data_IF_160720973817
#
_entry.id   IF_160720973817
#
_cell.length_a   1.000
_cell.length_b   1.000
_cell.length_c   1.000
_cell.angle_alpha   90.00
_cell.angle_beta   90.00
_cell.angle_gamma   90.00
#
_symmetry.space_group_name_H-M   'P 1'
#
loop_
_entity.id
_entity.type
_entity.pdbx_description
1 polymer ?
#
# COMPACT_ATOMS: atom_id res chain seq x y z
N UNK A 1 43.14 33.56 41.44
CA UNK A 1 43.82 32.06 41.78
C UNK A 1 42.38 31.78 41.54
N UNK A 2 42.12 30.77 40.81
CA UNK A 2 41.24 29.32 40.95
C UNK A 2 41.36 28.65 42.05
N UNK A 3 40.27 28.24 42.53
CA UNK A 3 40.89 26.86 43.86
C UNK A 3 40.97 25.82 43.23
N UNK A 4 41.61 25.26 42.74
CA UNK A 4 42.22 23.54 42.14
C UNK A 4 41.40 23.01 42.40
N UNK A 5 40.68 22.62 43.84
CA UNK A 5 39.72 22.01 44.25
C UNK A 5 38.05 22.01 43.41
N UNK A 6 37.67 23.18 43.66
CA UNK A 6 36.89 23.61 42.57
C UNK A 6 36.46 23.66 41.27
N UNK A 7 37.54 23.36 40.92
CA UNK A 7 38.20 23.59 39.25
C UNK A 7 37.85 22.00 39.51
N UNK A 8 38.43 20.77 39.67
CA UNK A 8 38.28 19.80 39.91
C UNK A 8 36.74 19.14 39.71
N UNK A 9 35.63 19.73 41.22
CA UNK A 9 34.91 19.73 41.03
C UNK A 9 33.92 19.50 39.61
N UNK A 10 34.19 20.81 39.31
CA UNK A 10 33.78 21.52 37.99
C UNK A 10 33.94 20.04 36.87
N UNK A 11 35.03 19.86 36.36
CA UNK A 11 35.19 18.80 35.79
C UNK A 11 35.15 17.54 35.77
N UNK A 12 34.84 17.10 36.75
CA UNK A 12 33.81 15.68 37.79
C UNK A 12 32.57 15.36 37.18
N UNK A 13 32.17 16.96 37.34
CA UNK A 13 30.62 17.22 36.97
C UNK A 13 30.05 16.94 35.35
N UNK A 14 30.91 17.54 34.66
CA UNK A 14 31.01 17.78 33.46
C UNK A 14 31.08 15.96 32.79
N UNK A 15 32.44 15.55 32.97
CA UNK A 15 32.55 14.09 32.66
C UNK A 15 31.29 13.18 32.93
N UNK A 16 30.54 13.12 34.16
CA UNK A 16 29.69 12.44 35.43
C UNK A 16 28.44 12.81 33.91
N UNK A 17 28.33 13.95 33.57
CA UNK A 17 27.18 14.45 32.95
C UNK A 17 27.28 13.69 30.98
N UNK A 18 28.38 14.15 30.62
CA UNK A 18 28.77 13.65 29.61
C UNK A 18 28.54 11.77 29.60
N UNK A 19 28.94 11.09 30.41
CA UNK A 19 28.90 9.87 30.91
C UNK A 19 27.56 9.71 31.16
N UNK A 20 26.70 10.18 31.65
CA UNK A 20 25.33 9.74 31.47
C UNK A 20 24.23 10.18 30.31
N UNK A 21 24.51 11.27 29.27
CA UNK A 21 24.14 11.44 28.09
C UNK A 21 24.57 10.19 27.21
N UNK A 22 25.78 10.09 27.26
CA UNK A 22 26.73 8.75 26.63
C UNK A 22 25.89 7.40 26.60
N UNK A 23 25.83 7.08 28.26
CA UNK A 23 25.10 6.14 28.42
C UNK A 23 23.55 5.83 27.90
N UNK A 24 23.04 7.25 27.86
CA UNK A 24 21.22 7.44 27.85
C UNK A 24 21.19 7.25 25.72
N UNK A 25 21.83 7.48 25.29
CA UNK A 25 22.36 7.73 23.76
C UNK A 25 22.82 5.86 23.44
N UNK A 26 23.69 5.10 24.33
CA UNK A 26 24.07 3.70 23.76
C UNK A 26 22.79 2.57 24.58
N UNK A 27 22.16 2.84 25.71
CA UNK A 27 21.17 2.29 25.82
C UNK A 27 19.74 2.21 25.06
N UNK A 28 19.36 3.06 23.92
CA UNK A 28 18.18 2.83 23.34
C UNK A 28 17.21 3.65 23.98
N UNK A 29 17.33 4.37 25.15
CA UNK A 29 16.66 5.27 25.91
C UNK A 29 16.03 6.46 25.16
N UNK A 30 17.35 6.73 23.99
CA UNK A 30 16.71 7.92 23.03
C UNK A 30 15.11 7.61 22.48
N UNK A 31 15.16 6.24 21.94
CA UNK A 31 13.71 5.80 21.35
C UNK A 31 12.10 6.53 22.16
N UNK A 32 12.82 6.71 23.46
CA UNK A 32 11.61 6.85 25.01
C UNK A 32 11.03 8.99 24.41
N UNK A 33 12.27 9.35 23.95
CA UNK A 33 11.84 10.91 23.87
C UNK A 33 11.52 11.47 22.54
N UNK A 34 11.78 10.74 21.09
CA UNK A 34 11.02 10.50 20.05
C UNK A 34 9.95 9.92 20.59
N UNK A 35 8.14 10.28 21.36
CA UNK A 35 7.21 9.90 21.33
C UNK A 35 6.24 9.72 19.85
N UNK A 36 7.25 9.77 18.50
CA UNK A 36 6.25 9.91 17.29
C UNK A 36 6.04 8.00 17.75
N UNK A 37 4.92 7.41 17.24
CA UNK A 37 4.48 6.12 17.08
C UNK A 37 5.24 6.17 15.88
N UNK A 38 6.10 5.46 15.19
CA UNK A 38 6.11 5.07 13.75
C UNK A 38 5.11 4.82 13.33
N UNK A 39 4.93 5.52 12.13
CA UNK A 39 3.80 5.93 10.92
C UNK A 39 3.58 4.80 10.62
N UNK A 40 2.73 4.00 10.68
CA UNK A 40 2.52 2.59 10.08
C UNK A 40 2.10 2.54 8.27
N UNK A 41 3.00 1.70 7.74
CA UNK A 41 3.03 2.10 6.32
C UNK A 41 2.52 0.64 5.39
N UNK A 42 1.90 1.19 4.29
CA UNK A 42 1.09 -0.16 3.24
C UNK A 42 2.02 -0.32 2.31
N UNK A 43 2.80 -1.76 1.75
CA UNK A 43 3.12 -1.85 0.91
C UNK A 43 3.41 -1.22 -0.35
N UNK A 44 4.03 -0.52 -0.67
CA UNK A 44 4.38 0.21 -2.41
C UNK A 44 5.37 -0.22 -3.09
N UNK A 45 6.34 -1.42 -2.51
CA UNK A 45 6.98 -2.01 -3.44
C UNK A 45 7.49 -3.42 -2.61
N UNK A 46 8.39 -4.49 -3.18
CA UNK A 46 8.34 -5.69 -2.68
C UNK A 46 10.00 -5.31 -2.95
N UNK A 47 10.91 -5.72 -1.97
CA UNK A 47 12.52 -5.31 -1.88
C UNK A 47 12.45 -7.14 -2.43
N UNK A 48 13.13 -6.87 -3.72
CA UNK A 48 13.93 -8.14 -4.34
C UNK A 48 14.88 -8.08 -5.24
N UNK A 49 15.98 -8.66 -5.28
CA UNK A 49 17.06 -8.39 -6.36
C UNK A 49 16.65 -9.43 -7.69
N UNK A 50 15.73 -9.83 -7.88
CA UNK A 50 15.32 -10.11 -8.69
C UNK A 50 14.25 -9.33 -10.35
N UNK A 51 14.51 -9.31 -11.24
CA UNK A 51 14.10 -8.54 -12.05
C UNK A 51 12.27 -8.75 -12.84
N UNK A 52 11.77 -8.30 -11.37
CA UNK A 52 10.38 -8.34 -11.37
C UNK A 52 9.41 -7.26 -10.87
N UNK A 53 8.49 -7.28 -11.73
CA UNK A 53 7.18 -5.79 -11.24
C UNK A 53 5.86 -6.66 -11.18
N UNK A 54 5.10 -5.82 -10.12
CA UNK A 54 3.80 -6.33 -10.43
C UNK A 54 2.81 -5.29 -11.13
N UNK A 55 2.09 -5.43 -11.69
CA UNK A 55 1.23 -4.72 -12.85
C UNK A 55 -0.14 -4.97 -12.06
N UNK A 56 -1.04 -3.60 -11.27
CA UNK A 56 -2.21 -3.92 -11.07
C UNK A 56 -2.91 -2.83 -11.50
N UNK A 57 -4.34 -2.77 -11.39
CA UNK A 57 -5.48 -2.17 -12.11
C UNK A 57 -6.22 -1.98 -11.04
N UNK A 58 -6.77 -0.97 -11.10
CA UNK A 58 -8.22 -0.03 -9.85
C UNK A 58 -9.28 -0.46 -10.86
N UNK A 59 -10.31 -1.08 -10.44
CA UNK A 59 -11.67 -1.04 -11.35
C UNK A 59 -12.48 -0.75 -10.09
N UNK A 60 -13.04 0.50 -11.00
CA UNK A 60 -14.39 0.73 -10.18
C UNK A 60 -15.40 1.63 -10.86
N UNK A 61 -15.14 2.26 -12.60
CA UNK A 61 -16.45 2.84 -13.00
C UNK A 61 -16.66 2.21 -14.45
N UNK A 62 -15.81 1.28 -15.17
CA UNK A 62 -16.03 0.47 -16.58
C UNK A 62 -15.36 -0.65 -16.83
N UNK A 63 -15.57 -1.31 -17.70
CA UNK A 63 -15.29 -2.21 -18.61
C UNK A 63 -14.36 -2.52 -19.55
N UNK A 64 -14.42 -1.20 -20.39
CA UNK A 64 -13.90 -0.41 -21.38
C UNK A 64 -12.59 -1.20 -22.55
N UNK A 65 -11.41 -1.78 -21.64
CA UNK A 65 -10.47 -2.13 -21.94
C UNK A 65 -10.32 -3.69 -21.27
N UNK A 66 -10.98 -3.84 -20.31
CA UNK A 66 -10.59 -5.42 -19.36
C UNK A 66 -10.47 -6.27 -20.29
N UNK A 67 -11.61 -7.03 -21.39
CA UNK A 67 -10.82 -8.05 -22.52
C UNK A 67 -9.93 -7.76 -22.81
N UNK A 68 -9.90 -6.89 -23.68
CA UNK A 68 -8.18 -6.52 -24.58
C UNK A 68 -6.57 -6.42 -23.45
N UNK A 69 -6.99 -6.44 -22.56
CA UNK A 69 -5.75 -6.54 -21.20
C UNK A 69 -6.14 -7.77 -21.13
N UNK A 70 -6.92 -8.60 -20.60
CA UNK A 70 -7.20 -10.31 -20.58
C UNK A 70 -6.39 -10.88 -21.63
N UNK A 71 -6.62 -10.41 -22.77
CA UNK A 71 -6.30 -10.93 -24.22
C UNK A 71 -4.57 -10.64 -24.42
N UNK A 72 -4.14 -9.50 -24.07
CA UNK A 72 -2.67 -9.21 -23.68
C UNK A 72 -2.16 -10.04 -22.84
N UNK A 73 -2.43 -10.13 -21.74
CA UNK A 73 -1.85 -10.42 -20.70
C UNK A 73 -1.69 -12.03 -21.09
N UNK A 74 -2.54 -12.66 -21.75
CA UNK A 74 -3.10 -14.23 -21.69
C UNK A 74 -1.32 -14.56 -22.52
N UNK A 75 -1.89 -13.75 -24.09
CA UNK A 75 -0.74 -13.75 -24.88
C UNK A 75 1.15 -13.80 -25.06
N UNK A 76 1.27 -12.95 -23.69
CA UNK A 76 2.41 -12.38 -22.86
C UNK A 76 2.59 -13.32 -21.79
N UNK A 77 1.83 -14.32 -21.42
CA UNK A 77 1.49 -15.21 -19.92
C UNK A 77 1.95 -13.90 -18.80
N UNK A 78 1.65 -12.93 -18.22
CA UNK A 78 1.56 -11.79 -17.59
C UNK A 78 0.20 -12.51 -16.45
N UNK A 79 0.69 -12.52 -15.16
CA UNK A 79 -0.22 -12.67 -14.07
C UNK A 79 -0.31 -11.18 -13.37
N UNK A 80 -1.57 -10.29 -13.07
CA UNK A 80 -1.42 -9.02 -12.72
C UNK A 80 -2.70 -9.33 -11.33
N UNK A 81 -2.68 -8.21 -10.80
CA UNK A 81 -3.61 -7.88 -9.40
C UNK A 81 -5.28 -6.91 -9.89
N UNK A 82 -6.30 -7.34 -9.85
CA UNK A 82 -7.14 -6.36 -10.09
C UNK A 82 -7.95 -6.43 -8.87
N UNK A 83 -7.84 -4.97 -8.34
CA UNK A 83 -8.46 -4.75 -7.35
C UNK A 83 -9.72 -3.44 -7.60
N UNK A 84 -11.04 -5.10 -6.92
CA UNK A 84 -12.05 -4.24 -7.60
C UNK A 84 -13.04 -3.63 -6.17
N UNK A 85 -13.70 -2.56 -6.76
CA UNK A 85 -14.72 -1.93 -5.45
C UNK A 85 -16.40 -2.86 -5.84
N UNK A 86 -16.58 -2.70 -4.93
CA UNK A 86 -18.03 -3.50 -4.21
C UNK A 86 -19.00 -3.40 -5.90
N UNK A 87 -19.60 -2.44 -5.60
CA UNK A 87 -20.48 -1.70 -6.82
C UNK A 87 -19.88 -2.19 -8.08
N UNK A 88 -18.67 -2.18 -8.30
CA UNK A 88 -18.34 -2.61 -9.62
C UNK A 88 -18.07 -3.77 -9.77
N UNK A 89 -17.71 -5.00 -8.83
CA UNK A 89 -17.95 -6.35 -8.53
C UNK A 89 -19.36 -6.77 -8.80
N UNK A 90 -20.39 -5.91 -8.07
CA UNK A 90 -22.05 -6.35 -8.77
C UNK A 90 -22.29 -5.88 -9.71
N UNK A 91 -21.79 -5.33 -10.29
CA UNK A 91 -22.40 -4.70 -11.60
C UNK A 91 -21.89 -5.52 -13.07
N UNK A 92 -20.43 -6.11 -12.50
CA UNK A 92 -20.03 -6.65 -13.70
C UNK A 92 -19.25 -7.63 -13.10
N UNK A 93 -20.13 -9.13 -12.54
CA UNK A 93 -19.63 -10.12 -12.06
C UNK A 93 -19.10 -11.23 -13.05
N UNK A 94 -19.40 -11.24 -14.35
CA UNK A 94 -18.88 -12.02 -15.68
C UNK A 94 -17.51 -11.32 -15.78
N UNK A 95 -17.49 -10.16 -15.51
CA UNK A 95 -15.57 -9.73 -15.94
C UNK A 95 -15.12 -10.17 -14.94
N UNK A 96 -15.41 -10.12 -13.18
CA UNK A 96 -14.60 -10.25 -12.46
C UNK A 96 -14.24 -12.02 -12.25
N UNK A 97 -15.25 -13.35 -12.74
CA UNK A 97 -15.10 -14.04 -12.78
C UNK A 97 -14.03 -14.44 -13.90
N UNK A 98 -14.10 -13.83 -15.14
CA UNK A 98 -13.05 -13.66 -16.18
C UNK A 98 -11.73 -13.46 -15.65
N UNK A 99 -11.51 -13.03 -15.21
CA UNK A 99 -10.57 -12.21 -14.23
C UNK A 99 -9.67 -13.54 -13.44
N UNK A 100 -10.65 -13.93 -12.24
CA UNK A 100 -10.34 -14.76 -11.77
C UNK A 100 -10.17 -16.01 -12.62
N UNK A 101 -10.51 -16.90 -12.80
CA UNK A 101 -10.69 -17.91 -14.18
C UNK A 101 -9.50 -17.54 -15.17
N UNK A 102 -8.92 -16.86 -15.43
CA UNK A 102 -7.91 -16.36 -16.22
C UNK A 102 -6.39 -16.49 -15.28
N UNK A 103 -6.39 -16.78 -13.73
CA UNK A 103 -5.83 -16.34 -12.90
C UNK A 103 -5.14 -15.61 -12.34
N UNK A 104 -5.37 -14.26 -12.86
CA UNK A 104 -5.32 -13.38 -11.75
C UNK A 104 -5.47 -13.14 -10.81
N UNK A 105 -4.85 -12.01 -9.53
CA UNK A 105 -5.20 -11.65 -8.59
C UNK A 105 -6.56 -10.91 -8.00
N UNK A 106 -7.73 -11.06 -7.36
CA UNK A 106 -8.40 -10.08 -7.17
C UNK A 106 -8.07 -9.74 -5.95
N UNK A 107 -8.04 -8.25 -5.82
CA UNK A 107 -8.42 -7.80 -4.32
C UNK A 107 -9.42 -6.18 -4.02
N UNK A 108 -9.64 -6.11 -2.96
CA UNK A 108 -10.70 -5.33 -2.93
C UNK A 108 -10.05 -3.61 -2.85
N UNK A 109 -11.16 -2.47 -3.14
CA UNK A 109 -11.03 -1.56 -3.62
C UNK A 109 -12.07 -0.65 -2.94
N UNK A 110 -12.30 -1.12 -1.27
CA UNK A 110 -13.09 -1.24 -0.89
C UNK A 110 -14.89 -1.24 -1.31
N UNK A 111 -15.71 -0.91 -0.50
CA UNK A 111 -17.52 -1.50 -0.90
C UNK A 111 -17.52 0.39 -1.77
N UNK A 112 -17.36 0.96 -1.62
CA UNK A 112 -18.08 2.61 -1.64
C UNK A 112 -16.97 3.83 -2.34
N UNK A 113 -15.95 3.49 -2.27
CA UNK A 113 -14.47 4.40 -2.87
C UNK A 113 -15.10 5.51 -1.92
N UNK A 114 -14.75 5.08 -0.86
CA UNK A 114 -14.58 7.02 0.00
C UNK A 114 -13.24 6.71 0.41
N UNK A 115 -12.74 8.30 0.49
CA UNK A 115 -11.43 8.68 1.49
C UNK A 115 -11.67 7.69 2.67
N UNK A 116 -11.16 6.60 2.87
CA UNK A 116 -10.91 5.36 3.90
C UNK A 116 -10.43 6.40 5.46
N UNK A 117 -9.58 7.28 5.24
CA UNK A 117 -8.70 7.83 6.58
C UNK A 117 -10.31 8.77 7.26
N UNK A 118 -10.96 9.22 6.58
CA UNK A 118 -11.94 10.22 6.99
C UNK A 118 -13.09 8.96 7.79
N UNK A 119 -12.86 7.83 7.92
CA UNK A 119 -13.84 6.83 8.33
C UNK A 119 -13.76 6.34 9.44
N UNK A 120 -14.27 5.53 10.49
CA UNK A 120 -14.26 5.11 12.22
C UNK A 120 -14.19 4.15 11.57
N UNK A 121 -13.37 3.12 12.49
CA UNK A 121 -13.44 1.66 13.00
C UNK A 121 -14.20 0.60 12.28
N UNK A 122 -15.56 1.59 13.00
CA UNK A 122 -16.36 0.48 12.70
C UNK A 122 -17.12 0.67 10.68
N UNK A 123 -16.57 1.98 10.48
CA UNK A 123 -17.14 2.24 9.00
C UNK A 123 -16.34 1.81 8.13
N UNK A 124 -14.91 1.69 8.51
CA UNK A 124 -13.59 0.40 8.00
C UNK A 124 -13.93 -0.71 7.58
N UNK A 125 -14.26 -1.12 8.74
CA UNK A 125 -14.30 -3.15 8.63
C UNK A 125 -15.89 -2.96 7.66
N UNK A 126 -16.48 -2.33 7.84
CA UNK A 126 -17.54 -2.64 6.89
C UNK A 126 -17.61 -2.53 5.40
N UNK A 127 -17.02 -1.33 5.13
CA UNK A 127 -16.28 -1.08 3.73
C UNK A 127 -15.44 -2.41 3.37
N UNK A 128 -14.58 -2.76 3.76
CA UNK A 128 -13.53 -4.42 4.01
C UNK A 128 -14.60 -5.31 4.03
N UNK A 129 -15.18 -5.61 4.76
CA UNK A 129 -16.15 -6.93 4.83
C UNK A 129 -16.94 -6.98 3.66
N UNK A 130 -17.70 -6.05 3.26
CA UNK A 130 -18.82 -6.35 2.50
C UNK A 130 -18.05 -6.31 0.94
N UNK A 131 -16.85 -5.64 1.03
CA UNK A 131 -16.82 -5.71 -0.65
C UNK A 131 -15.80 -7.06 -0.89
N UNK A 132 -15.08 -7.11 0.31
CA UNK A 132 -14.28 -8.94 0.32
C UNK A 132 -15.57 -10.25 0.12
N UNK A 133 -16.83 -9.97 0.77
CA UNK A 133 -17.78 -10.94 0.35
C UNK A 133 -18.16 -10.97 -1.25
N UNK A 134 -18.39 -9.65 -1.85
CA UNK A 134 -19.02 -9.62 -2.77
C UNK A 134 -18.09 -9.95 -4.21
N UNK A 135 -17.07 -9.76 -3.77
CA UNK A 135 -15.46 -10.53 -4.68
C UNK A 135 -15.13 -12.26 -4.69
N UNK A 136 -15.39 -12.88 -3.31
CA UNK A 136 -15.63 -13.91 -2.70
C UNK A 136 -16.16 -14.60 -3.71
N UNK A 137 -17.76 -13.97 -3.18
CA UNK A 137 -18.90 -14.60 -3.55
C UNK A 137 -18.85 -14.90 -5.55
N UNK A 138 -18.22 -14.04 -5.96
CA UNK A 138 -17.88 -14.22 -7.51
C UNK A 138 -16.86 -15.14 -8.26
N UNK A 139 -16.08 -14.71 -7.01
CA UNK A 139 -14.54 -15.50 -7.60
C UNK A 139 -14.81 -17.00 -7.02
N UNK A 140 -15.07 -17.35 -6.22
CA UNK A 140 -14.68 -18.45 -4.81
C UNK A 140 -13.74 -18.49 -4.46
N UNK A 141 -12.97 -17.74 -4.59
CA UNK A 141 -11.39 -17.03 -3.92
C UNK A 141 -11.35 -16.38 -2.85
N UNK A 142 -10.78 -16.52 -1.60
CA UNK A 142 -10.53 -15.50 -0.42
C UNK A 142 -9.69 -14.07 -1.05
N UNK A 143 -10.26 -12.85 -0.49
CA UNK A 143 -9.69 -11.82 -0.66
C UNK A 143 -8.46 -11.56 0.62
N UNK A 144 -7.15 -11.51 0.13
CA UNK A 144 -6.01 -11.36 1.08
C UNK A 144 -5.23 -9.96 0.78
N UNK A 145 -5.58 -9.16 -0.24
CA UNK A 145 -5.34 -7.66 -1.07
C UNK A 145 -6.55 -6.83 -0.65
N UNK A 146 -5.77 -5.68 -0.22
CA UNK A 146 -6.91 -4.38 -0.31
C UNK A 146 -5.80 -3.17 -0.56
N UNK A 147 -6.33 -2.58 -1.66
CA UNK A 147 -5.72 -0.75 -2.45
C UNK A 147 -6.77 -0.09 -1.42
N UNK A 148 -6.09 1.18 -0.77
CA UNK A 148 -7.16 2.27 -0.21
C UNK A 148 -7.67 3.01 -1.53
N UNK A 149 -8.68 3.58 -1.81
CA UNK A 149 -9.48 3.93 -2.77
C UNK A 149 -8.43 5.83 -2.65
N UNK A 150 -8.00 6.36 -4.05
CA UNK A 150 -7.09 7.54 -3.59
C UNK A 150 -5.83 7.28 -3.26
N UNK A 151 -5.22 5.98 -2.67
CA UNK A 151 -4.01 6.36 -1.97
C UNK A 151 -4.05 6.59 -0.70
N UNK A 152 -5.57 6.79 -0.40
CA UNK A 152 -5.26 7.59 1.20
C UNK A 152 -5.76 6.95 2.72
N UNK A 153 -4.51 6.98 3.49
CA UNK A 153 -4.70 6.13 4.37
C UNK A 153 -4.27 6.46 5.76
N UNK A 154 -4.08 6.36 7.36
CA UNK A 154 -4.19 6.43 8.34
C UNK A 154 -3.83 4.99 8.75
N UNK A 155 -2.91 5.38 10.06
CA UNK A 155 -2.63 4.26 10.90
C UNK A 155 -4.13 3.24 11.45
N UNK A 156 -5.27 3.86 11.64
CA UNK A 156 -6.38 2.79 12.15
C UNK A 156 -6.51 1.99 10.83
N UNK A 157 -6.82 2.86 9.39
CA UNK A 157 -6.83 2.19 8.06
C UNK A 157 -5.89 0.75 8.48
N UNK A 158 -4.53 0.87 8.16
CA UNK A 158 -3.79 -0.28 8.19
C UNK A 158 -3.88 -1.26 9.20
N UNK A 159 -4.21 -0.87 10.38
CA UNK A 159 -3.97 -1.83 11.70
C UNK A 159 -6.18 -2.31 11.58
N UNK A 160 -7.31 -1.86 11.16
CA UNK A 160 -8.12 -2.59 10.74
C UNK A 160 -7.96 -3.11 9.70
N UNK A 161 -7.25 -2.69 8.36
CA UNK A 161 -7.01 -3.71 7.51
C UNK A 161 -6.49 -5.01 7.82
N UNK A 162 -5.72 -4.75 8.65
CA UNK A 162 -4.51 -6.02 9.00
C UNK A 162 -5.03 -7.24 10.14
N UNK A 163 -6.60 -6.33 10.92
CA UNK A 163 -6.88 -7.23 12.15
C UNK A 163 -8.26 -7.84 11.06
N UNK A 164 -8.41 -7.50 9.79
CA UNK A 164 -9.39 -8.53 8.52
C UNK A 164 -8.45 -9.38 8.25
N UNK A 165 -7.19 -9.70 8.36
CA UNK A 165 -6.22 -10.40 7.61
C UNK A 165 -6.25 -9.91 6.18
N UNK A 166 -6.26 -8.50 5.56
CA UNK A 166 -5.66 -7.82 4.58
C UNK A 166 -4.40 -6.92 4.89
N UNK A 167 -3.82 -7.37 3.20
CA UNK A 167 -2.64 -6.25 3.12
C UNK A 167 -2.80 -5.09 2.57
N UNK A 168 -2.62 -4.23 3.34
CA UNK A 168 -2.49 -3.03 2.45
C UNK A 168 -1.47 -2.44 1.33
N UNK A 169 -2.14 -2.41 -0.04
CA UNK A 169 -1.75 -2.36 -1.23
C UNK A 169 -1.19 -1.03 -1.67
N UNK A 170 0.04 -0.40 -1.74
CA UNK A 170 -0.12 1.20 -2.67
C UNK A 170 0.33 0.82 -3.82
N UNK A 171 0.98 1.81 -4.16
CA UNK A 171 1.98 1.52 -5.76
C UNK A 171 3.16 2.47 -5.45
N UNK A 172 4.48 1.93 -6.31
CA UNK A 172 5.80 2.83 -6.02
C UNK A 172 5.73 3.73 -7.40
N UNK A 173 4.84 3.26 -8.53
CA UNK A 173 4.91 3.72 -10.23
C UNK A 173 3.38 3.93 -10.25
N UNK A 174 2.49 5.12 -10.53
CA UNK A 174 1.25 5.61 -11.08
C UNK A 174 1.70 5.85 -12.41
N UNK A 175 1.08 5.02 -13.28
CA UNK A 175 0.61 5.21 -14.81
C UNK A 175 0.62 6.32 -15.21
N UNK A 176 -0.95 6.75 -15.09
CA UNK A 176 -1.68 8.43 -14.70
C UNK A 176 -2.67 8.40 -15.93
N UNK A 177 -2.84 7.03 -16.39
CA UNK A 177 -2.98 6.64 -17.47
C UNK A 177 -5.19 7.35 -16.99
N UNK A 178 -5.20 7.77 -16.35
CA UNK A 178 -6.48 8.14 -16.01
C UNK A 178 -6.36 9.73 -16.89
N UNK A 179 -5.30 9.94 -17.16
CA UNK A 179 -5.43 11.69 -17.26
C UNK A 179 -5.10 11.72 -18.46
N UNK A 180 -5.69 11.04 -19.30
CA UNK A 180 -6.26 11.24 -20.96
C UNK A 180 -4.56 11.37 -21.87
N UNK A 181 -3.50 10.47 -21.06
CA UNK A 181 -2.17 10.14 -21.73
C UNK A 181 -2.48 9.61 -22.95
N UNK A 182 -1.66 9.50 -24.06
CA UNK A 182 -1.37 8.88 -24.71
C UNK A 182 -0.21 7.45 -24.59
N UNK A 183 -0.98 6.19 -24.90
CA UNK A 183 -0.36 5.38 -24.75
C UNK A 183 1.23 5.15 -24.75
N UNK A 184 2.48 5.68 -25.77
CA UNK A 184 3.34 6.28 -25.45
C UNK A 184 4.05 7.18 -24.07
N UNK A 185 2.47 8.11 -24.28
CA UNK A 185 3.22 9.00 -22.71
C UNK A 185 3.08 7.81 -21.50
N UNK A 186 2.49 7.03 -21.20
CA UNK A 186 2.09 6.27 -20.34
C UNK A 186 3.27 5.15 -20.03
N UNK A 187 3.92 4.44 -21.58
CA UNK A 187 4.91 3.32 -21.34
C UNK A 187 5.98 3.83 -20.85
N UNK A 188 6.41 5.05 -21.36
CA UNK A 188 7.43 6.18 -20.98
C UNK A 188 7.38 6.78 -19.99
N UNK A 189 6.35 6.97 -19.25
CA UNK A 189 6.37 7.31 -17.91
C UNK A 189 6.75 6.21 -16.69
N UNK A 190 6.17 4.99 -17.32
CA UNK A 190 6.26 3.85 -16.63
C UNK A 190 7.60 3.48 -16.54
N UNK A 191 8.04 3.02 -18.16
CA UNK A 191 9.27 2.34 -17.58
C UNK A 191 10.48 3.68 -17.14
N UNK A 192 10.19 5.00 -16.89
CA UNK A 192 11.45 5.74 -16.74
C UNK A 192 11.62 5.21 -14.94
N UNK A 193 10.19 4.74 -14.39
CA UNK A 193 10.43 4.69 -13.04
C UNK A 193 10.50 3.47 -12.68
N UNK A 194 10.38 2.31 -12.73
CA UNK A 194 9.93 0.85 -12.66
C UNK A 194 11.30 0.71 -12.25
N UNK A 195 11.72 0.04 -11.28
CA UNK A 195 12.62 -0.92 -10.74
C UNK A 195 12.43 -2.30 -9.92
N UNK A 196 13.45 -2.98 -9.77
CA UNK A 196 12.82 -4.41 -9.33
C UNK A 196 12.13 -4.38 -7.93
N UNK A 197 10.53 -5.08 -7.90
CA UNK A 197 10.18 -5.16 -7.03
C UNK A 197 8.67 -4.07 -6.97
N UNK A 198 9.15 -2.75 -7.95
CA UNK A 198 8.24 -2.28 -8.09
C UNK A 198 7.03 -2.42 -8.96
N UNK A 199 5.62 -2.67 -7.55
CA UNK A 199 4.12 -2.03 -8.18
C UNK A 199 3.57 -0.97 -8.98
N UNK A 200 2.41 -1.10 -9.71
CA UNK A 200 2.80 -0.25 -11.03
C UNK A 200 0.99 -0.03 -10.53
N UNK A 201 0.32 1.14 -10.61
CA UNK A 201 -1.38 1.54 -10.54
C UNK A 201 -1.50 1.79 -12.22
N UNK A 202 -2.62 1.04 -12.60
CA UNK A 202 -3.38 1.66 -13.85
C UNK A 202 -5.02 1.05 -13.55
N UNK A 203 -5.23 1.49 -14.47
CA UNK A 203 -6.88 1.10 -14.13
C UNK A 203 -7.81 0.48 -15.39
N UNK A 204 -9.11 -0.01 -15.63
CA UNK A 204 -9.17 -0.71 -16.81
C UNK A 204 -10.19 -0.24 -17.74
N UNK A 205 -10.25 1.19 -17.73
CA UNK A 205 -11.14 1.90 -18.41
C UNK A 205 -10.72 2.85 -18.83
#
# INVERSE_FOLDING_TARGET
CINKKKACAFIFTILAVAIAVLALTFTGASAVFYGGTLKKLPVYYVKTEEKKIAISFDCAWGVDYTDKLLAIMKAENVRCTFFAVEFWAEKYPDYLKKISDAGHETGTHSATHPYMSKLDEAAIKKELATSCEAIERVTGKKVELFRPPYGDYDDLLIETASGAGLYTIQWSVDSLDWKNLSATQITERVLKRIDNGSIILCHNQ
#
